data_IF_461485802902
#
_entry.id   IF_461485802902
#
_cell.length_a   1.000
_cell.length_b   1.000
_cell.length_c   1.000
_cell.angle_alpha   90.00
_cell.angle_beta   90.00
_cell.angle_gamma   90.00
#
_symmetry.space_group_name_H-M   'P 1'
#
loop_
_entity.id
_entity.type
_entity.pdbx_description
1 polymer ?
#
# COMPACT_ATOMS: atom_id res chain seq x y z
N UNK A 1 33.30 -37.66 21.78
CA UNK A 1 31.70 -37.67 22.11
C UNK A 1 31.55 -38.27 23.66
N UNK A 2 30.69 -37.30 24.48
CA UNK A 2 31.17 -37.91 26.09
C UNK A 2 29.54 -38.41 26.18
N UNK A 3 29.29 -38.11 28.03
CA UNK A 3 28.45 -38.87 28.53
C UNK A 3 27.24 -37.70 28.12
N UNK A 4 26.49 -37.23 26.78
CA UNK A 4 25.73 -36.21 27.26
C UNK A 4 24.86 -36.61 26.48
N UNK A 5 23.49 -36.61 26.00
CA UNK A 5 22.65 -36.18 24.68
C UNK A 5 22.82 -34.74 24.25
N UNK A 6 23.21 -34.72 23.36
CA UNK A 6 23.37 -33.57 22.94
C UNK A 6 22.02 -33.17 21.45
N UNK A 7 21.87 -32.05 21.81
CA UNK A 7 20.99 -31.89 20.47
C UNK A 7 21.80 -29.90 20.03
N UNK A 8 21.48 -30.29 18.51
CA UNK A 8 22.14 -29.08 18.15
C UNK A 8 20.91 -28.47 17.08
N UNK A 9 20.90 -27.37 17.53
CA UNK A 9 20.04 -26.43 16.81
C UNK A 9 20.54 -25.20 15.76
N UNK A 10 20.36 -24.97 14.34
CA UNK A 10 20.95 -24.39 13.59
C UNK A 10 19.88 -23.13 12.55
N UNK A 11 19.82 -22.10 12.84
CA UNK A 11 18.74 -20.99 13.17
C UNK A 11 19.79 -20.41 11.28
N UNK A 12 18.73 -20.14 10.46
CA UNK A 12 19.73 -19.79 8.78
C UNK A 12 18.37 -18.75 8.43
N UNK A 13 18.98 -17.62 7.88
CA UNK A 13 18.23 -16.48 7.36
C UNK A 13 17.87 -17.63 5.89
N UNK A 14 16.74 -17.07 5.22
CA UNK A 14 16.22 -17.69 3.66
C UNK A 14 16.59 -16.64 2.78
N UNK A 15 17.24 -15.14 3.26
CA UNK A 15 17.86 -14.02 2.11
C UNK A 15 19.12 -14.60 0.98
N UNK A 16 18.86 -14.44 -0.02
CA UNK A 16 19.80 -14.66 -1.13
C UNK A 16 21.19 -13.56 -0.98
N UNK A 17 21.04 -13.28 0.15
CA UNK A 17 22.58 -12.02 0.34
C UNK A 17 23.33 -13.34 1.28
N UNK A 18 22.75 -13.91 2.10
CA UNK A 18 23.01 -14.64 3.21
C UNK A 18 23.22 -16.33 2.99
N UNK A 19 23.91 -16.72 1.23
CA UNK A 19 24.22 -17.61 0.45
C UNK A 19 25.11 -18.57 0.82
N UNK A 20 26.09 -17.90 0.78
CA UNK A 20 27.34 -18.30 1.43
C UNK A 20 27.72 -18.62 2.95
N UNK A 21 26.76 -18.19 3.78
CA UNK A 21 26.81 -18.23 5.32
C UNK A 21 26.32 -19.51 5.65
N UNK A 22 24.81 -19.56 5.12
CA UNK A 22 24.07 -20.67 5.36
C UNK A 22 24.09 -21.67 4.51
N UNK A 23 25.55 -22.18 3.62
CA UNK A 23 26.09 -22.89 2.91
C UNK A 23 26.81 -23.62 4.24
N UNK A 24 27.53 -22.86 4.35
CA UNK A 24 28.63 -23.11 5.33
C UNK A 24 28.24 -23.28 6.77
N UNK A 25 26.98 -22.92 6.92
CA UNK A 25 26.59 -23.40 8.36
C UNK A 25 25.80 -24.82 8.15
N UNK A 26 24.67 -25.06 6.80
CA UNK A 26 24.80 -26.23 6.50
C UNK A 26 25.94 -27.23 6.73
N UNK A 27 26.70 -27.51 6.05
CA UNK A 27 27.72 -27.78 6.21
C UNK A 27 28.29 -28.52 7.67
N UNK A 28 28.42 -27.56 8.62
CA UNK A 28 29.30 -27.79 9.85
C UNK A 28 28.04 -28.69 10.60
N UNK A 29 26.46 -28.14 10.28
CA UNK A 29 25.46 -28.82 10.80
C UNK A 29 25.62 -30.40 10.43
N UNK A 30 25.96 -30.45 9.31
CA UNK A 30 25.96 -32.10 8.33
C UNK A 30 27.24 -32.91 9.23
N UNK A 31 28.34 -32.09 9.60
CA UNK A 31 29.63 -32.92 10.03
C UNK A 31 29.34 -33.13 11.82
N UNK A 32 28.55 -31.94 12.04
CA UNK A 32 28.07 -32.34 13.60
C UNK A 32 26.98 -33.73 13.81
N UNK A 33 26.03 -33.63 12.92
CA UNK A 33 25.05 -35.07 13.34
C UNK A 33 26.24 -36.23 13.07
N UNK A 34 27.39 -36.01 12.70
CA UNK A 34 28.18 -38.01 12.59
C UNK A 34 28.79 -37.90 14.12
N UNK A 35 28.61 -37.51 14.75
CA UNK A 35 29.31 -37.30 16.04
C UNK A 35 28.15 -38.04 16.96
N UNK A 36 28.48 -39.15 17.26
CA UNK A 36 28.19 -40.13 17.90
C UNK A 36 28.35 -40.14 19.44
N UNK A 37 27.48 -39.66 20.76
CA UNK A 37 27.97 -39.78 21.82
C UNK A 37 27.20 -41.34 22.14
N UNK A 38 28.10 -41.77 23.41
CA UNK A 38 27.44 -43.03 23.92
C UNK A 38 27.37 -42.82 25.38
N UNK A 39 26.22 -42.38 25.71
CA UNK A 39 25.37 -41.92 26.77
C UNK A 39 25.09 -42.76 27.61
N UNK A 40 25.38 -43.36 28.79
CA UNK A 40 25.21 -43.51 30.37
C UNK A 40 24.02 -42.99 31.14
N UNK A 41 23.28 -43.53 31.75
CA UNK A 41 22.79 -43.29 32.98
C UNK A 41 23.71 -43.00 34.03
N UNK A 42 23.62 -41.65 34.39
CA UNK A 42 24.72 -41.38 35.66
C UNK A 42 23.76 -41.71 37.10
N UNK A 43 24.10 -42.69 37.52
CA UNK A 43 23.70 -43.60 39.06
C UNK A 43 24.39 -42.96 39.59
N UNK A 44 23.82 -42.87 40.53
CA UNK A 44 24.59 -41.89 41.82
C UNK A 44 25.72 -43.36 42.64
N UNK A 45 26.93 -43.20 42.74
CA UNK A 45 27.72 -44.17 43.36
C UNK A 45 26.94 -44.64 44.91
N UNK A 46 26.55 -43.88 45.53
CA UNK A 46 26.37 -43.91 46.43
C UNK A 46 24.51 -44.74 46.67
N UNK A 47 24.03 -44.02 46.06
CA UNK A 47 22.67 -44.82 45.47
C UNK A 47 22.75 -46.14 45.10
N UNK A 48 23.55 -46.58 44.44
CA UNK A 48 23.55 -47.82 43.33
C UNK A 48 24.38 -48.85 44.58
N UNK A 49 25.59 -48.19 45.52
CA UNK A 49 25.60 -48.63 46.57
C UNK A 49 24.90 -49.48 47.50
N UNK A 50 23.80 -48.14 48.12
CA UNK A 50 23.00 -48.53 48.87
C UNK A 50 21.66 -49.35 48.72
N UNK A 51 21.43 -49.52 47.55
CA UNK A 51 20.35 -50.69 46.92
C UNK A 51 21.45 -51.91 47.10
N UNK A 52 22.43 -52.20 46.67
CA UNK A 52 22.96 -53.58 46.56
C UNK A 52 23.39 -54.16 47.86
N UNK A 53 23.84 -53.23 48.81
CA UNK A 53 23.65 -53.41 49.92
C UNK A 53 22.84 -53.94 51.11
N UNK A 54 21.36 -53.11 50.49
CA UNK A 54 20.15 -53.60 50.79
C UNK A 54 19.75 -55.33 50.17
N UNK A 55 19.95 -55.18 49.30
CA UNK A 55 19.58 -56.56 48.64
C UNK A 55 20.29 -57.32 49.51
N UNK A 56 21.55 -57.29 49.20
CA UNK A 56 22.18 -57.94 50.47
C UNK A 56 21.84 -58.52 51.45
N UNK A 57 21.42 -57.48 51.97
CA UNK A 57 21.06 -57.44 53.46
C UNK A 57 19.37 -58.63 53.53
N UNK A 58 19.13 -58.02 52.33
CA UNK A 58 17.92 -59.12 52.29
C UNK A 58 17.73 -59.99 52.01
N UNK A 59 18.42 -61.03 50.92
CA UNK A 59 19.13 -61.99 50.71
C UNK A 59 19.42 -63.00 51.77
N UNK A 60 20.64 -62.02 52.89
CA UNK A 60 21.20 -62.72 54.13
C UNK A 60 19.92 -62.60 54.89
N UNK A 61 19.02 -61.84 55.03
CA UNK A 61 17.83 -62.21 55.82
C UNK A 61 17.24 -63.29 55.77
N UNK A 62 16.98 -63.79 54.36
CA UNK A 62 15.97 -64.66 53.80
C UNK A 62 16.56 -66.03 53.98
N UNK A 63 17.79 -66.11 53.63
CA UNK A 63 18.96 -67.35 53.90
C UNK A 63 19.10 -67.53 55.56
N UNK A 64 19.02 -66.86 56.50
CA UNK A 64 18.90 -66.94 57.80
C UNK A 64 17.59 -67.50 57.99
N UNK A 65 16.18 -66.58 57.40
CA UNK A 65 14.85 -67.10 57.56
C UNK A 65 14.66 -68.75 57.44
N UNK A 66 15.32 -68.82 56.30
CA UNK A 66 14.79 -70.37 55.22
C UNK A 66 15.80 -71.15 56.05
N UNK A 67 16.61 -70.95 56.92
CA UNK A 67 17.36 -71.87 57.83
C UNK A 67 18.33 -72.48 56.91
N UNK A 68 19.13 -72.28 55.76
CA UNK A 68 20.36 -72.62 55.50
C UNK A 68 21.61 -72.25 55.60
N UNK A 69 21.84 -72.49 56.88
CA UNK A 69 23.24 -72.00 57.55
C UNK A 69 24.39 -73.06 57.22
N UNK A 70 24.37 -73.94 56.10
CA UNK A 70 25.23 -74.95 55.57
C UNK A 70 26.16 -74.30 54.10
N UNK A 71 25.85 -73.02 53.61
CA UNK A 71 26.08 -72.55 52.61
C UNK A 71 27.61 -71.60 53.86
N UNK A 72 27.50 -71.31 54.85
CA UNK A 72 28.66 -70.25 55.16
C UNK A 72 30.14 -70.48 55.69
N UNK A 73 30.10 -71.99 55.63
CA UNK A 73 31.11 -72.37 55.65
C UNK A 73 32.40 -72.58 54.88
N UNK A 74 32.32 -72.14 53.82
CA UNK A 74 33.20 -72.39 52.48
C UNK A 74 33.98 -70.94 52.16
N UNK A 75 34.50 -70.30 53.15
CA UNK A 75 35.71 -69.30 52.81
C UNK A 75 36.25 -68.98 54.21
N UNK A 76 37.19 -69.98 54.46
CA UNK A 76 38.25 -70.35 55.85
C UNK A 76 38.80 -71.74 55.78
N UNK A 77 39.59 -71.92 54.28
CA UNK A 77 40.71 -73.16 55.01
C UNK A 77 41.77 -72.12 55.30
N UNK A 78 42.80 -72.62 56.49
CA UNK A 78 43.41 -73.87 57.16
C UNK A 78 43.89 -73.16 58.49
N UNK A 79 43.39 -74.79 58.96
CA UNK A 79 44.42 -74.74 60.34
C UNK A 79 43.73 -75.45 61.17
N UNK A 80 43.63 -76.96 61.47
CA UNK A 80 43.31 -78.10 62.32
C UNK A 80 44.47 -78.36 62.62
N UNK A 81 45.42 -79.24 63.87
CA UNK A 81 44.47 -80.25 64.33
C UNK A 81 44.39 -79.85 65.66
N UNK A 82 43.06 -80.55 66.38
CA UNK A 82 42.85 -82.06 67.33
C UNK A 82 43.27 -81.64 68.75
N UNK A 83 42.53 -81.51 69.84
CA UNK A 83 42.39 -82.66 70.30
C UNK A 83 41.39 -82.28 71.92
N UNK A 84 40.40 -83.48 72.38
CA UNK A 84 40.62 -83.37 73.62
C UNK A 84 38.95 -82.72 73.93
N UNK A 85 37.98 -83.18 74.14
CA UNK A 85 37.49 -83.75 75.07
C UNK A 85 36.39 -82.99 76.13
N UNK A 86 35.48 -83.11 76.15
CA UNK A 86 33.78 -82.77 77.49
C UNK A 86 34.46 -82.09 78.39
N UNK A 87 34.01 -80.70 78.21
CA UNK A 87 33.38 -79.73 79.71
C UNK A 87 32.66 -78.47 79.10
N UNK A 88 31.21 -79.18 79.45
CA UNK A 88 30.79 -77.56 79.40
C UNK A 88 31.05 -77.42 80.59
N UNK A 89 31.64 -76.04 81.67
CA UNK A 89 30.70 -75.12 81.78
C UNK A 89 31.66 -73.58 81.59
N UNK A 90 30.60 -72.34 80.52
CA UNK A 90 30.96 -71.10 80.82
C UNK A 90 30.47 -70.17 80.01
N UNK A 91 28.96 -70.84 79.85
CA UNK A 91 27.90 -69.63 79.07
C UNK A 91 28.28 -68.29 79.33
N UNK A 92 28.78 -67.84 80.75
CA UNK A 92 28.85 -66.63 81.96
C UNK A 92 29.33 -65.56 81.24
N UNK A 93 30.91 -65.74 81.04
CA UNK A 93 32.00 -64.86 80.00
C UNK A 93 31.92 -64.52 78.32
N UNK A 94 30.96 -65.58 77.82
CA UNK A 94 30.45 -65.10 76.28
C UNK A 94 29.07 -63.85 75.91
N UNK A 95 28.48 -64.33 77.17
CA UNK A 95 27.11 -63.29 77.12
C UNK A 95 27.34 -62.08 77.41
N UNK A 96 28.09 -61.73 78.25
CA UNK A 96 28.82 -60.10 78.57
C UNK A 96 29.25 -59.77 77.53
N UNK A 97 30.26 -60.56 77.25
CA UNK A 97 31.45 -59.87 76.11
C UNK A 97 30.46 -59.37 74.69
N UNK A 98 29.16 -60.14 74.73
CA UNK A 98 27.96 -59.71 73.38
C UNK A 98 27.04 -58.69 74.08
N UNK A 99 26.76 -58.61 75.26
CA UNK A 99 26.14 -57.52 75.70
C UNK A 99 26.84 -56.47 75.46
N UNK A 100 28.32 -55.76 76.06
CA UNK A 100 28.94 -55.07 75.32
C UNK A 100 28.66 -54.70 74.00
N UNK A 101 28.97 -55.77 73.39
CA UNK A 101 29.24 -55.32 71.61
C UNK A 101 27.72 -54.77 71.53
N UNK A 102 26.18 -55.86 71.76
CA UNK A 102 25.30 -55.11 71.86
C UNK A 102 25.20 -53.79 72.10
N UNK A 103 25.67 -53.52 73.27
CA UNK A 103 25.79 -51.87 73.92
C UNK A 103 26.22 -51.07 73.18
N UNK A 104 27.24 -51.00 72.56
CA UNK A 104 28.29 -50.39 71.39
C UNK A 104 27.52 -50.14 70.13
N UNK A 105 26.79 -51.27 69.61
CA UNK A 105 26.10 -50.67 68.21
C UNK A 105 25.05 -50.44 68.76
N UNK A 106 24.04 -50.34 69.89
CA UNK A 106 23.06 -49.31 69.95
C UNK A 106 23.90 -48.11 69.92
N UNK A 107 24.70 -47.49 70.57
CA UNK A 107 25.26 -46.40 70.50
C UNK A 107 25.40 -45.74 69.24
N UNK A 108 26.63 -46.75 68.84
CA UNK A 108 26.84 -46.13 67.23
C UNK A 108 25.34 -46.06 66.29
N UNK A 109 24.33 -46.74 66.21
CA UNK A 109 22.81 -46.53 65.76
C UNK A 109 22.76 -45.46 66.40
N UNK A 110 22.58 -44.79 67.54
CA UNK A 110 21.87 -43.66 67.82
C UNK A 110 22.61 -42.10 67.54
N UNK A 111 23.86 -42.75 67.53
CA UNK A 111 24.91 -41.48 66.77
C UNK A 111 24.72 -41.21 65.18
N UNK A 112 24.38 -43.20 64.60
CA UNK A 112 24.09 -42.01 63.08
C UNK A 112 22.58 -41.99 62.36
N UNK A 113 22.02 -42.24 63.31
CA UNK A 113 20.50 -41.74 63.62
C UNK A 113 20.19 -39.77 63.72
N UNK A 114 21.17 -39.75 64.92
CA UNK A 114 21.41 -37.99 65.00
C UNK A 114 21.89 -37.51 64.19
N UNK A 115 23.00 -38.27 63.87
CA UNK A 115 23.91 -37.69 62.27
C UNK A 115 23.00 -37.23 61.14
N UNK A 116 21.77 -38.08 60.76
CA UNK A 116 21.17 -38.50 59.85
C UNK A 116 19.74 -37.22 60.20
N UNK A 117 19.41 -36.92 61.33
CA UNK A 117 18.29 -36.34 61.31
C UNK A 117 18.86 -34.72 61.07
N UNK A 118 20.01 -34.26 61.73
CA UNK A 118 20.87 -33.08 61.26
C UNK A 118 21.14 -33.15 60.09
N UNK A 119 21.49 -34.18 58.77
CA UNK A 119 21.89 -33.60 57.40
C UNK A 119 20.18 -33.29 57.04
N UNK A 120 19.13 -34.24 57.08
CA UNK A 120 17.82 -34.32 56.77
C UNK A 120 17.13 -32.57 57.12
N UNK A 121 17.27 -32.25 58.46
CA UNK A 121 16.92 -30.85 58.30
C UNK A 121 17.60 -30.10 57.83
N UNK A 122 19.42 -30.01 57.31
CA UNK A 122 19.90 -29.18 56.89
C UNK A 122 19.47 -28.93 55.50
N UNK A 123 19.00 -29.71 54.70
CA UNK A 123 18.18 -30.50 53.76
C UNK A 123 17.20 -29.47 53.24
N UNK A 124 16.36 -29.76 54.48
CA UNK A 124 14.83 -29.01 54.02
C UNK A 124 15.45 -27.73 54.32
N UNK A 125 16.32 -27.24 55.43
CA UNK A 125 16.61 -25.61 55.57
C UNK A 125 16.61 -24.86 54.34
N UNK A 126 17.36 -25.83 53.46
CA UNK A 126 18.42 -25.39 52.37
C UNK A 126 17.22 -25.47 50.87
N UNK A 127 16.25 -26.33 51.20
CA UNK A 127 14.85 -26.28 50.29
C UNK A 127 14.07 -25.03 50.12
N UNK A 128 14.04 -24.86 51.74
CA UNK A 128 13.09 -23.61 51.79
C UNK A 128 14.02 -22.60 51.61
N UNK A 129 14.94 -22.15 51.25
CA UNK A 129 15.83 -21.01 50.97
C UNK A 129 15.04 -21.17 49.66
N UNK A 130 15.86 -22.36 48.98
CA UNK A 130 15.80 -22.24 47.66
C UNK A 130 13.85 -21.91 47.10
N UNK A 131 13.63 -22.46 47.37
CA UNK A 131 11.36 -22.25 47.42
C UNK A 131 11.54 -20.62 47.20
N UNK A 132 11.65 -19.89 48.41
CA UNK A 132 11.40 -18.75 48.75
C UNK A 132 12.82 -17.90 47.22
N UNK A 133 13.60 -18.20 46.96
CA UNK A 133 14.44 -17.67 45.96
C UNK A 133 13.67 -18.04 44.87
N UNK A 134 13.07 -19.27 44.43
CA UNK A 134 12.90 -19.31 43.41
C UNK A 134 11.10 -18.59 43.16
N UNK A 135 10.68 -18.12 44.12
CA UNK A 135 8.84 -17.72 44.14
C UNK A 135 9.31 -16.59 44.05
N UNK A 136 10.05 -15.67 44.48
CA UNK A 136 10.97 -13.83 44.21
C UNK A 136 11.29 -14.02 42.67
N UNK A 137 12.34 -15.00 42.27
CA UNK A 137 12.34 -14.85 40.44
C UNK A 137 11.07 -15.06 40.09
N UNK A 138 10.25 -15.91 40.28
CA UNK A 138 9.12 -15.95 39.48
C UNK A 138 8.17 -14.86 39.59
N UNK A 139 8.21 -14.20 40.24
CA UNK A 139 7.54 -12.77 40.82
C UNK A 139 8.02 -11.65 40.01
N UNK A 140 9.48 -11.75 40.16
CA UNK A 140 9.93 -10.71 39.18
C UNK A 140 9.48 -11.09 37.96
N UNK A 141 9.65 -12.41 37.02
CA UNK A 141 9.60 -12.63 35.85
C UNK A 141 7.97 -11.84 35.71
N UNK A 142 7.20 -12.71 36.63
CA UNK A 142 6.08 -12.18 35.76
C UNK A 142 5.40 -10.55 36.13
N UNK A 143 6.05 -9.82 36.79
CA UNK A 143 6.17 -8.30 37.13
C UNK A 143 6.61 -7.94 35.69
N UNK A 144 7.85 -8.40 35.43
CA UNK A 144 8.78 -7.93 33.90
C UNK A 144 7.79 -8.12 32.20
N UNK A 145 7.00 -9.65 32.55
CA UNK A 145 6.39 -9.88 31.77
C UNK A 145 5.11 -9.12 31.09
N UNK A 146 4.56 -8.51 32.51
CA UNK A 146 2.92 -7.74 32.78
C UNK A 146 3.31 -6.27 32.05
N UNK A 147 4.80 -5.88 32.30
CA UNK A 147 5.09 -4.45 32.19
C UNK A 147 5.44 -4.61 31.08
N UNK A 148 5.63 -5.71 29.53
CA UNK A 148 5.90 -5.68 28.58
C UNK A 148 4.74 -5.79 27.99
N UNK A 149 4.04 -6.62 28.22
CA UNK A 149 2.25 -6.70 27.36
C UNK A 149 2.07 -5.66 27.49
N UNK A 150 1.98 -4.48 28.36
CA UNK A 150 0.97 -3.60 28.66
C UNK A 150 1.78 -2.38 27.46
N UNK A 151 2.93 -2.24 27.40
CA UNK A 151 3.93 -1.46 26.58
C UNK A 151 3.68 -2.19 25.09
N UNK A 152 3.60 -3.33 24.75
CA UNK A 152 3.24 -3.81 23.58
C UNK A 152 1.84 -3.24 23.09
N UNK A 153 0.82 -3.29 24.06
CA UNK A 153 -0.47 -3.36 23.66
C UNK A 153 -0.64 -1.66 23.74
N UNK A 154 -0.13 -0.69 24.26
CA UNK A 154 0.02 0.64 24.09
C UNK A 154 0.48 0.76 22.27
N UNK A 155 1.87 0.04 22.11
CA UNK A 155 2.50 0.22 20.89
C UNK A 155 1.69 -0.19 19.85
N UNK A 156 0.67 -1.43 20.01
CA UNK A 156 -0.16 -1.69 18.85
C UNK A 156 -1.34 -0.84 18.83
N UNK A 157 -1.77 -0.27 19.68
CA UNK A 157 -2.76 0.98 19.78
C UNK A 157 -1.98 2.08 18.58
N UNK A 158 -1.31 2.58 19.18
CA UNK A 158 -0.48 3.56 18.50
C UNK A 158 -0.36 3.62 16.85
N UNK A 159 -0.03 2.16 16.67
CA UNK A 159 0.22 1.80 15.01
C UNK A 159 -0.84 1.57 14.86
N UNK A 160 -1.74 0.77 15.06
CA UNK A 160 -3.69 1.28 14.69
C UNK A 160 -4.17 2.26 14.54
N UNK A 161 -4.02 3.41 15.21
CA UNK A 161 -4.22 4.78 15.16
C UNK A 161 -3.23 5.35 13.53
N UNK A 162 -2.39 4.85 13.82
CA UNK A 162 -1.44 5.71 12.35
C UNK A 162 -1.81 5.30 11.32
N UNK A 163 -2.12 4.01 11.42
CA UNK A 163 -3.02 3.10 10.38
C UNK A 163 -3.87 3.96 9.98
N UNK A 164 -4.73 4.35 10.20
CA UNK A 164 -6.30 4.61 10.28
C UNK A 164 -5.74 6.21 9.73
N UNK A 165 -5.07 6.89 10.61
CA UNK A 165 -4.60 8.62 9.80
C UNK A 165 -3.94 8.21 8.10
N UNK A 166 -3.59 7.16 8.65
CA UNK A 166 -3.00 7.18 7.14
C UNK A 166 -3.63 6.10 5.99
N UNK A 167 -4.33 5.75 5.99
CA UNK A 167 -5.81 5.74 4.76
C UNK A 167 -6.54 6.75 4.69
N UNK A 168 -6.69 7.36 5.72
CA UNK A 168 -7.53 8.85 5.56
C UNK A 168 -6.43 9.66 5.00
N UNK A 169 -5.51 10.34 5.01
CA UNK A 169 -4.53 10.73 4.42
C UNK A 169 -4.34 10.53 2.42
N UNK A 170 -4.38 8.99 2.48
CA UNK A 170 -4.02 8.88 1.15
C UNK A 170 -5.42 8.87 0.51
N UNK A 171 -6.66 8.55 1.03
CA UNK A 171 -8.21 8.85 0.43
C UNK A 171 -8.38 10.36 -0.29
N UNK A 172 -7.56 11.10 0.79
CA UNK A 172 -7.81 12.69 0.88
C UNK A 172 -7.10 12.75 -0.49
N UNK A 173 -5.56 12.34 -0.90
CA UNK A 173 -4.71 12.63 -1.68
C UNK A 173 -5.29 12.31 -3.09
N UNK A 174 -5.61 10.83 -3.01
CA UNK A 174 -6.42 10.41 -4.39
C UNK A 174 -7.67 11.38 -4.88
N UNK A 175 -8.74 11.83 -4.01
CA UNK A 175 -9.31 12.86 -4.14
C UNK A 175 -9.01 13.93 -4.49
N UNK A 176 -8.00 14.43 -4.10
CA UNK A 176 -7.46 16.06 -4.55
C UNK A 176 -6.84 15.56 -6.08
N UNK A 177 -5.80 14.38 -6.24
CA UNK A 177 -5.79 13.85 -7.44
C UNK A 177 -6.68 14.32 -8.49
N UNK A 178 -7.50 13.00 -8.51
CA UNK A 178 -8.75 12.74 -9.29
C UNK A 178 -9.46 14.63 -9.39
N UNK A 179 -9.46 15.47 -8.76
CA UNK A 179 -10.27 16.74 -8.98
C UNK A 179 -8.99 17.49 -9.82
N UNK A 180 -8.08 17.01 -9.46
CA UNK A 180 -6.75 17.58 -10.40
C UNK A 180 -6.80 17.47 -11.46
N UNK A 181 -7.06 16.41 -11.88
CA UNK A 181 -7.17 15.68 -13.33
C UNK A 181 -8.49 16.38 -13.79
N UNK A 182 -9.33 16.48 -12.93
CA UNK A 182 -10.82 16.97 -14.06
C UNK A 182 -10.61 17.78 -13.81
N UNK A 183 -9.82 18.97 -13.27
CA UNK A 183 -9.56 20.50 -13.63
C UNK A 183 -8.82 21.03 -15.15
N UNK A 184 -7.85 19.77 -14.63
CA UNK A 184 -6.75 19.78 -16.23
C UNK A 184 -7.63 19.61 -17.71
N UNK A 185 -7.96 18.28 -17.13
CA UNK A 185 -9.25 17.77 -18.59
C UNK A 185 -10.27 18.79 -18.93
N UNK A 186 -11.06 19.51 -18.01
CA UNK A 186 -11.91 20.39 -18.44
C UNK A 186 -11.15 21.96 -19.03
N UNK A 187 -9.90 22.09 -18.18
CA UNK A 187 -9.34 23.10 -19.38
C UNK A 187 -8.96 23.12 -20.72
N UNK A 188 -8.14 21.72 -20.80
CA UNK A 188 -8.31 21.03 -22.28
C UNK A 188 -8.91 21.09 -22.78
N UNK A 189 -10.01 20.64 -22.79
CA UNK A 189 -11.80 20.90 -23.30
C UNK A 189 -11.82 22.65 -23.81
N UNK A 190 -12.48 22.73 -22.74
CA UNK A 190 -12.06 24.67 -22.91
C UNK A 190 -11.02 24.94 -24.24
N UNK A 191 -9.99 24.87 -23.67
CA UNK A 191 -8.87 25.34 -24.67
C UNK A 191 -9.63 24.97 -26.32
N UNK A 192 -9.28 23.28 -26.14
CA UNK A 192 -9.81 22.91 -27.40
C UNK A 192 -11.37 23.24 -28.46
N UNK A 193 -12.13 23.66 -27.37
CA UNK A 193 -13.07 24.71 -27.70
C UNK A 193 -12.88 25.72 -28.75
N UNK A 194 -12.69 26.85 -27.81
CA UNK A 194 -12.00 27.85 -28.23
C UNK A 194 -11.20 27.87 -29.31
N UNK A 195 -10.39 26.84 -29.23
CA UNK A 195 -9.62 26.54 -30.77
C UNK A 195 -10.50 26.15 -32.02
N UNK A 196 -11.51 25.41 -31.57
CA UNK A 196 -11.98 25.38 -32.91
C UNK A 196 -12.88 26.02 -33.68
N UNK A 197 -13.60 26.81 -32.26
CA UNK A 197 -14.44 27.92 -32.72
C UNK A 197 -13.43 29.55 -33.88
N UNK A 198 -12.44 29.48 -33.12
CA UNK A 198 -11.27 30.56 -33.74
C UNK A 198 -11.51 29.85 -35.43
N UNK A 199 -11.00 28.66 -35.14
CA UNK A 199 -10.99 28.02 -36.90
C UNK A 199 -11.75 28.15 -37.19
N UNK A 200 -13.26 28.02 -37.11
CA UNK A 200 -14.17 28.41 -37.94
C UNK A 200 -14.72 29.44 -38.12
N UNK A 201 -14.28 30.51 -37.04
CA UNK A 201 -14.34 31.88 -37.08
C UNK A 201 -13.63 31.90 -38.56
N UNK A 202 -12.06 31.95 -38.37
CA UNK A 202 -11.29 32.31 -39.65
C UNK A 202 -11.48 31.43 -40.74
N UNK A 203 -12.15 30.44 -41.07
CA UNK A 203 -12.60 29.86 -42.14
C UNK A 203 -13.94 30.33 -42.75
N UNK A 204 -14.86 30.74 -41.80
CA UNK A 204 -16.22 31.66 -42.46
C UNK A 204 -15.58 33.20 -43.06
N UNK A 205 -14.56 33.55 -42.34
CA UNK A 205 -13.99 35.16 -42.76
C UNK A 205 -13.55 34.70 -44.24
N UNK A 206 -12.77 34.03 -44.52
CA UNK A 206 -12.34 33.15 -45.92
C UNK A 206 -12.73 32.91 -46.67
N UNK A 207 -14.28 32.30 -46.19
CA UNK A 207 -15.16 32.29 -47.54
C UNK A 207 -16.25 33.41 -47.93
N UNK A 208 -16.23 34.39 -46.70
CA UNK A 208 -16.86 35.74 -46.80
C UNK A 208 -15.85 35.99 -47.89
N UNK A 209 -14.67 36.51 -47.59
CA UNK A 209 -13.87 37.17 -48.42
C UNK A 209 -14.04 36.87 -49.84
N UNK A 210 -14.13 35.51 -49.82
CA UNK A 210 -14.34 35.00 -51.39
C UNK A 210 -15.23 35.29 -51.87
N UNK A 211 -16.52 35.10 -51.57
CA UNK A 211 -18.06 35.69 -51.57
C UNK A 211 -17.84 37.13 -52.49
N UNK A 212 -17.30 37.79 -51.47
CA UNK A 212 -17.14 39.35 -51.60
C UNK A 212 -16.38 39.71 -52.91
N UNK A 213 -15.70 39.19 -53.00
CA UNK A 213 -14.42 39.21 -54.03
C UNK A 213 -15.30 38.91 -55.47
N UNK A 214 -15.94 37.49 -55.76
CA UNK A 214 -16.63 37.24 -56.45
C UNK A 214 -17.73 37.85 -56.78
N UNK A 215 -18.47 38.54 -55.96
CA UNK A 215 -19.27 39.45 -56.09
C UNK A 215 -19.19 40.75 -56.71
N UNK A 216 -18.14 41.69 -56.12
CA UNK A 216 -17.30 42.49 -56.99
C UNK A 216 -16.77 42.24 -58.39
N UNK A 217 -16.22 41.12 -58.60
CA UNK A 217 -16.02 40.68 -60.17
C UNK A 217 -17.38 40.49 -61.20
N UNK A 218 -18.14 39.87 -60.46
CA UNK A 218 -19.53 39.54 -61.13
C UNK A 218 -19.96 41.29 -61.51
N UNK A 219 -19.96 41.76 -60.58
CA UNK A 219 -20.60 44.06 -60.58
C UNK A 219 -19.86 44.43 -61.84
N UNK A 220 -18.40 43.81 -61.94
CA UNK A 220 -17.73 44.65 -62.62
C UNK A 220 -17.92 44.41 -64.04
N UNK A 221 -17.93 43.00 -64.20
CA UNK A 221 -18.10 42.61 -65.42
C UNK A 221 -19.59 42.63 -66.31
N UNK A 222 -20.99 42.81 -65.26
CA UNK A 222 -22.00 43.26 -65.67
C UNK A 222 -22.29 45.19 -66.23
N UNK A 223 -21.46 45.73 -65.69
CA UNK A 223 -20.82 46.86 -65.49
C UNK A 223 -20.21 47.61 -67.10
N UNK A 224 -19.26 46.50 -67.20
CA UNK A 224 -18.72 46.94 -68.85
C UNK A 224 -19.49 46.18 -69.59
N UNK A 225 -20.20 45.01 -69.85
CA UNK A 225 -20.90 44.93 -70.71
C UNK A 225 -21.96 45.75 -70.66
N UNK A 226 -23.18 46.24 -70.50
CA UNK A 226 -23.54 47.56 -70.19
C UNK A 226 -23.29 48.76 -70.82
N UNK A 227 -21.70 48.82 -69.96
CA UNK A 227 -20.93 50.39 -70.86
C UNK A 227 -20.82 49.68 -72.39
N UNK A 228 -20.71 48.82 -72.64
CA UNK A 228 -20.42 48.36 -74.38
C UNK A 228 -21.79 48.83 -74.73
N UNK A 229 -22.71 47.85 -74.37
CA UNK A 229 -24.33 48.49 -74.72
C UNK A 229 -24.73 49.90 -75.53
N UNK A 230 -24.53 50.74 -74.15
CA UNK A 230 -24.63 52.11 -73.96
C UNK A 230 -24.01 53.46 -75.18
N UNK A 231 -22.88 52.38 -75.76
CA UNK A 231 -21.83 53.03 -76.35
C UNK A 231 -22.04 52.58 -77.87
N UNK A 232 -23.05 51.34 -77.93
CA UNK A 232 -23.46 50.95 -79.23
C UNK A 232 -24.59 51.32 -79.61
N UNK A 233 -25.52 51.60 -78.35
CA UNK A 233 -26.68 52.34 -78.62
C UNK A 233 -26.54 54.10 -79.11
N UNK A 234 -25.53 54.24 -78.17
CA UNK A 234 -25.27 55.87 -78.76
C UNK A 234 -24.69 56.22 -80.21
N UNK A 235 -23.59 55.36 -80.81
CA UNK A 235 -23.47 55.29 -82.13
C UNK A 235 -24.85 55.00 -83.28
N UNK A 236 -25.86 54.31 -82.93
CA UNK A 236 -26.64 53.98 -83.21
C UNK A 236 -27.35 54.84 -83.46
N UNK A 237 -27.86 55.93 -82.50
CA UNK A 237 -28.27 57.26 -82.11
C UNK A 237 -27.86 58.43 -83.15
N UNK A 238 -26.85 58.51 -83.13
CA UNK A 238 -25.64 59.24 -83.83
C UNK A 238 -25.69 58.74 -85.25
N UNK A 239 -25.55 57.58 -85.70
CA UNK A 239 -26.34 57.59 -86.77
C UNK A 239 -27.57 57.97 -87.73
N UNK A 240 -28.50 57.29 -87.29
CA UNK A 240 -30.34 57.93 -86.57
C UNK A 240 -29.82 59.63 -87.11
N UNK A 241 -29.41 60.34 -85.95
CA UNK A 241 -29.38 61.70 -86.01
C UNK A 241 -28.90 62.18 -87.41
N UNK A 242 -27.43 61.67 -87.96
CA UNK A 242 -27.06 62.26 -89.42
C UNK A 242 -27.96 61.98 -90.50
N UNK A 243 -28.29 60.38 -90.57
CA UNK A 243 -29.37 60.16 -91.21
C UNK A 243 -30.26 61.30 -91.59
N UNK A 244 -30.85 61.53 -90.19
CA UNK A 244 -32.03 62.40 -90.21
C UNK A 244 -31.90 63.93 -90.62
N UNK A 245 -30.46 64.19 -90.00
CA UNK A 245 -30.16 65.34 -90.66
C UNK A 245 -30.09 65.75 -91.99
N UNK A 246 -29.41 64.22 -93.06
CA UNK A 246 -29.51 64.82 -94.32
C UNK A 246 -30.51 64.26 -94.59
N UNK A 247 -32.22 63.94 -94.43
CA UNK A 247 -33.29 63.73 -95.00
C UNK A 247 -34.01 64.83 -94.53
N UNK A 248 -33.67 66.06 -93.79
CA UNK A 248 -33.95 67.07 -93.58
C UNK A 248 -33.24 68.11 -94.21
N UNK A 249 -32.28 68.43 -94.77
CA UNK A 249 -31.63 69.02 -95.40
C UNK A 249 -32.43 68.93 -97.22
N UNK A 250 -33.04 67.73 -97.29
CA UNK A 250 -33.43 67.02 -98.78
C UNK A 250 -34.29 67.82 -98.80
N UNK A 251 -35.73 68.19 -97.83
CA UNK A 251 -36.66 69.36 -97.70
C UNK A 251 -36.23 70.62 -98.41
N UNK A 252 -37.63 70.98 -99.48
CA UNK A 252 -37.50 72.21 -99.66
C UNK A 252 -37.91 73.32 -99.23
N UNK A 253 -37.25 74.67 -98.84
CA UNK A 253 -37.33 75.98 -98.11
C UNK A 253 -38.76 75.77 -97.98
N UNK A 254 -39.61 75.40 -96.61
CA UNK A 254 -41.18 75.86 -96.35
C UNK A 254 -40.44 77.21 -95.01
N UNK A 255 -41.44 78.20 -95.36
CA UNK A 255 -41.47 79.43 -94.51
C UNK A 255 -41.98 79.26 -93.09
N UNK A 256 -41.13 79.58 -91.85
CA UNK A 256 -41.70 79.06 -90.67
C UNK A 256 -42.98 79.44 -90.52
N UNK A 257 -44.00 78.92 -90.87
CA UNK A 257 -45.75 78.92 -90.32
C UNK A 257 -45.44 79.20 -88.29
N UNK A 258 -46.24 80.44 -88.04
CA UNK A 258 -46.52 80.19 -86.74
C UNK A 258 -47.28 79.13 -86.17
N UNK A 259 -46.64 78.83 -85.47
CA UNK A 259 -47.72 77.68 -84.67
C UNK A 259 -47.40 77.60 -83.49
N UNK A 260 -48.33 78.72 -82.16
CA UNK A 260 -48.20 79.06 -80.97
C UNK A 260 -49.42 77.67 -80.33
N UNK A 261 -49.17 77.38 -79.13
CA UNK A 261 -49.42 76.58 -78.40
C UNK A 261 -49.88 75.15 -78.18
N UNK A 262 -50.12 74.53 -77.49
CA UNK A 262 -50.33 73.09 -76.64
C UNK A 262 -48.74 72.36 -76.87
N UNK A 263 -48.08 72.07 -75.34
CA UNK A 263 -48.64 70.84 -74.42
C UNK A 263 -47.47 71.47 -73.56
N UNK A 264 -47.66 71.00 -71.64
CA UNK A 264 -46.83 71.82 -71.04
C UNK A 264 -45.64 70.94 -69.89
N UNK A 265 -44.89 71.99 -69.40
CA UNK A 265 -44.30 71.41 -67.98
C UNK A 265 -44.15 69.91 -67.15
N UNK A 266 -42.72 69.46 -68.12
CA UNK A 266 -42.30 68.04 -67.42
C UNK A 266 -40.58 68.28 -67.40
N UNK A 267 -39.97 69.36 -67.55
CA UNK A 267 -38.57 69.59 -67.25
C UNK A 267 -38.09 69.93 -66.19
N UNK A 268 -39.22 70.25 -64.77
CA UNK A 268 -39.00 70.76 -63.68
C UNK A 268 -38.89 70.32 -62.47
N UNK A 269 -39.23 68.84 -62.75
CA UNK A 269 -39.80 67.63 -61.54
C UNK A 269 -38.88 66.24 -62.43
N UNK A 270 -37.21 66.75 -62.40
CA UNK A 270 -36.48 65.25 -62.40
C UNK A 270 -35.11 65.16 -61.23
N UNK A 271 -34.97 65.69 -60.53
CA UNK A 271 -33.92 65.99 -59.30
C UNK A 271 -34.82 65.42 -58.14
N UNK A 272 -35.05 64.20 -58.58
CA UNK A 272 -35.20 63.13 -57.38
C UNK A 272 -34.37 62.14 -57.14
N UNK A 273 -33.47 62.61 -56.34
CA UNK A 273 -32.72 61.31 -55.52
C UNK A 273 -33.18 59.97 -55.53
N UNK A 274 -32.77 58.97 -55.63
CA UNK A 274 -33.58 57.81 -55.16
C UNK A 274 -34.08 57.78 -53.61
N UNK A 275 -35.45 58.00 -53.89
CA UNK A 275 -36.28 57.24 -52.63
C UNK A 275 -36.01 55.95 -51.97
N UNK A 276 -35.39 55.65 -50.79
CA UNK A 276 -35.23 54.33 -50.02
C UNK A 276 -36.54 53.64 -49.93
N UNK A 277 -36.68 52.58 -50.35
CA UNK A 277 -37.94 51.90 -50.48
C UNK A 277 -38.54 51.58 -48.71
N UNK A 278 -38.38 52.20 -47.90
CA UNK A 278 -38.51 51.79 -46.36
C UNK A 278 -38.60 52.60 -45.61
N UNK A 279 -39.81 53.55 -46.18
CA UNK A 279 -40.99 54.57 -45.10
C UNK A 279 -42.38 54.51 -45.95
N UNK A 280 -43.31 53.91 -44.88
CA UNK A 280 -44.29 54.35 -44.59
C UNK A 280 -45.39 55.04 -43.92
N UNK A 281 -46.25 56.05 -44.72
CA UNK A 281 -46.89 56.90 -44.06
C UNK A 281 -48.34 56.73 -43.05
N UNK A 282 -48.11 57.27 -41.59
CA UNK A 282 -49.39 57.11 -40.52
C UNK A 282 -49.75 58.41 -40.18
N UNK A 283 -50.77 58.67 -39.85
CA UNK A 283 -51.03 60.19 -40.04
C UNK A 283 -50.62 61.21 -39.06
N UNK A 284 -49.65 61.35 -39.56
CA UNK A 284 -48.81 62.54 -38.57
C UNK A 284 -47.22 62.90 -38.94
N UNK A 285 -46.76 61.79 -38.70
CA UNK A 285 -44.90 61.80 -38.43
C UNK A 285 -44.41 60.44 -39.63
N UNK A 286 -43.79 60.95 -39.99
CA UNK A 286 -42.37 60.03 -40.95
C UNK A 286 -41.46 59.45 -40.12
N UNK A 287 -41.52 58.00 -40.22
CA UNK A 287 -40.24 57.25 -38.86
C UNK A 287 -39.49 55.91 -40.21
N UNK A 288 -38.10 55.60 -40.05
CA UNK A 288 -37.32 55.28 -40.42
C UNK A 288 -36.90 54.10 -39.86
N UNK A 289 -37.02 52.61 -40.83
CA UNK A 289 -36.80 51.83 -40.16
C UNK A 289 -35.64 51.05 -40.08
N UNK A 290 -34.88 51.58 -40.15
CA UNK A 290 -33.33 51.23 -39.94
C UNK A 290 -32.52 51.42 -38.78
N UNK A 291 -33.20 52.90 -38.22
CA UNK A 291 -32.62 52.87 -36.89
C UNK A 291 -33.14 53.81 -35.90
N UNK A 292 -34.65 54.10 -36.00
CA UNK A 292 -35.65 54.30 -35.01
C UNK A 292 -35.40 55.16 -33.89
N UNK A 293 -35.08 56.33 -34.96
CA UNK A 293 -34.83 58.00 -33.79
C UNK A 293 -35.36 58.54 -34.63
N UNK A 294 -36.42 59.89 -34.06
CA UNK A 294 -37.13 60.82 -34.30
C UNK A 294 -35.73 61.98 -34.62
N UNK A 295 -35.37 62.20 -35.81
CA UNK A 295 -34.46 63.65 -36.74
C UNK A 295 -33.50 63.33 -37.40
N UNK A 296 -34.31 63.51 -38.51
CA UNK A 296 -33.56 64.40 -39.98
C UNK A 296 -31.94 63.22 -40.61
N UNK A 297 -32.15 62.29 -41.13
CA UNK A 297 -31.24 62.07 -42.34
C UNK A 297 -30.85 62.79 -42.99
N UNK A 298 -29.22 63.17 -43.00
CA UNK A 298 -28.61 64.45 -43.96
C UNK A 298 -28.59 63.72 -45.34
N UNK A 299 -29.70 63.15 -45.78
CA UNK A 299 -29.16 62.85 -47.29
C UNK A 299 -30.37 63.61 -47.92
N UNK A 300 -31.03 64.24 -47.94
CA UNK A 300 -31.99 65.37 -48.25
C UNK A 300 -31.12 66.81 -47.80
N UNK A 301 -30.42 67.04 -48.96
CA UNK A 301 -29.93 68.56 -49.33
C UNK A 301 -31.26 68.78 -49.54
#
# INVERSE_FOLDING_TARGET
GGNSRTTMLIALSPAAINYDETVSTLRYGSRARQIVNVVKVNEDPTATLIRELQDELARIKEDIRTGNVDGLRESGNLGSPSSLSATVPAASGSLRAKEEEAHNVEQMLHEVMAREQVAEARVAQQEQVWAEERRAITQKQQVAVRELQDEKAELMKQRSEFRLKGKQLASKVQMQKEEQQRLRQHQQDAESQHAAEQKALKRQLIVNRFRQASDKGRVQATREALAYEISSLRNEIASLEHELMQKTAELPNRPPAQLGAYVPDLLNRASMAPKCEMCYEAPGEWVCHACGAERLCGLCN
#
